data_IF_678582583107
#
_entry.id   IF_678582583107
#
_cell.length_a   1.000
_cell.length_b   1.000
_cell.length_c   1.000
_cell.angle_alpha   90.00
_cell.angle_beta   90.00
_cell.angle_gamma   90.00
#
_symmetry.space_group_name_H-M   'P 1'
#
loop_
_entity.id
_entity.type
_entity.pdbx_description
1 polymer ?
#
# COMPACT_ATOMS: atom_id res chain seq x y z
N UNK A 1 -1.44 40.30 4.90
CA UNK A 1 -1.54 38.53 5.10
C UNK A 1 -2.23 38.41 6.11
N UNK A 2 -2.52 37.27 6.41
CA UNK A 2 -3.26 36.79 7.92
C UNK A 2 -1.68 36.74 8.96
N UNK A 3 -1.84 36.45 10.36
CA UNK A 3 -0.33 35.76 11.11
C UNK A 3 -0.75 34.20 11.19
N UNK A 4 0.48 33.62 11.20
CA UNK A 4 0.33 32.21 11.26
C UNK A 4 0.05 32.01 12.88
N UNK A 5 -1.08 30.85 12.79
CA UNK A 5 -1.73 30.65 13.95
C UNK A 5 -0.95 29.96 14.26
N UNK A 6 0.66 29.61 15.16
CA UNK A 6 1.24 28.92 15.66
C UNK A 6 0.46 28.02 16.94
N UNK A 7 -0.80 28.38 17.12
CA UNK A 7 -1.15 27.65 18.31
C UNK A 7 -2.19 26.06 18.07
N UNK A 8 -2.46 26.30 16.33
CA UNK A 8 -3.04 25.07 16.32
C UNK A 8 -1.67 24.01 15.31
N UNK A 9 -2.08 22.91 15.74
CA UNK A 9 -0.74 21.58 15.28
C UNK A 9 -0.76 21.61 13.89
N UNK A 10 -2.27 21.54 13.55
CA UNK A 10 -2.38 21.31 11.86
C UNK A 10 -1.85 22.55 11.35
N UNK A 11 -1.35 23.52 11.51
CA UNK A 11 -0.30 24.14 11.01
C UNK A 11 0.74 23.90 10.19
N UNK A 12 1.52 23.22 11.27
CA UNK A 12 2.90 22.64 10.67
C UNK A 12 2.45 21.63 10.27
N UNK A 13 2.09 20.83 10.35
CA UNK A 13 1.80 19.25 9.41
C UNK A 13 1.70 20.45 8.00
N UNK A 14 0.74 21.24 7.38
CA UNK A 14 0.41 21.63 6.71
C UNK A 14 1.20 22.42 5.67
N UNK A 15 2.91 22.37 6.44
CA UNK A 15 3.71 23.45 5.69
C UNK A 15 4.30 22.81 4.10
N UNK A 16 4.12 21.22 4.77
CA UNK A 16 4.85 20.77 3.38
C UNK A 16 3.45 19.82 2.32
N UNK A 17 2.85 20.91 1.71
CA UNK A 17 1.65 20.87 0.80
C UNK A 17 1.19 19.18 0.48
N UNK A 18 2.62 18.82 -0.29
CA UNK A 18 2.74 17.48 -1.20
C UNK A 18 2.54 16.27 -0.01
N UNK A 19 3.23 16.33 1.29
CA UNK A 19 3.21 15.38 2.25
C UNK A 19 1.83 15.28 2.77
N UNK A 20 1.18 16.70 3.25
CA UNK A 20 0.03 16.69 3.65
C UNK A 20 -1.50 16.04 2.60
N UNK A 21 -1.57 16.32 1.33
CA UNK A 21 -1.82 15.70 0.48
C UNK A 21 -1.43 14.27 -0.17
N UNK A 22 -0.79 13.52 0.41
CA UNK A 22 -0.45 12.37 0.33
C UNK A 22 -1.28 11.44 1.98
N UNK A 23 -2.29 10.53 1.41
CA UNK A 23 -3.09 9.63 2.41
C UNK A 23 -2.36 9.14 3.07
N UNK A 24 -0.66 8.83 2.80
CA UNK A 24 0.10 7.92 3.73
C UNK A 24 1.46 9.07 4.27
N UNK A 25 1.09 10.31 4.10
CA UNK A 25 1.78 11.22 4.70
C UNK A 25 3.71 10.94 4.71
N UNK A 26 3.54 10.55 3.37
CA UNK A 26 5.11 10.36 3.28
C UNK A 26 6.00 11.26 2.73
N UNK A 27 7.38 11.24 3.81
CA UNK A 27 8.05 12.26 3.43
C UNK A 27 8.94 13.06 2.09
N UNK A 28 7.67 13.23 1.44
CA UNK A 28 8.41 13.75 -0.15
C UNK A 28 9.21 14.58 -0.19
N UNK A 29 9.68 15.26 0.37
CA UNK A 29 10.83 16.16 0.25
C UNK A 29 12.48 15.66 0.71
N UNK A 30 12.54 14.44 1.84
CA UNK A 30 13.41 13.53 2.15
C UNK A 30 13.81 12.73 0.92
N UNK A 31 12.37 12.11 0.63
CA UNK A 31 13.24 10.90 -0.09
C UNK A 31 13.49 11.64 -1.69
N UNK A 32 13.18 12.97 -1.98
CA UNK A 32 13.39 14.00 -3.18
C UNK A 32 15.15 14.38 -2.77
N UNK A 33 15.33 14.27 -2.13
CA UNK A 33 16.16 14.65 -1.40
C UNK A 33 17.27 13.76 -1.81
N UNK A 34 17.48 12.48 -1.16
CA UNK A 34 17.99 11.76 -1.01
C UNK A 34 17.72 10.92 -2.54
N UNK A 35 17.08 10.83 -3.44
CA UNK A 35 17.35 10.63 -5.04
C UNK A 35 18.41 12.14 -5.90
N UNK A 36 18.25 12.95 -5.02
CA UNK A 36 18.99 14.13 -5.64
C UNK A 36 20.84 13.73 -5.56
N UNK A 37 21.54 12.60 -4.55
CA UNK A 37 21.89 12.63 -4.20
C UNK A 37 22.27 10.99 -4.78
N UNK A 38 21.85 10.17 -5.37
CA UNK A 38 21.43 9.32 -6.12
C UNK A 38 21.11 7.84 -5.14
N UNK A 39 21.09 8.29 -3.83
CA UNK A 39 20.71 7.75 -2.68
C UNK A 39 19.52 6.97 -2.69
N UNK A 40 19.27 6.08 -4.19
CA UNK A 40 17.76 5.67 -4.22
C UNK A 40 17.43 4.75 -3.35
N UNK A 41 18.50 3.75 -2.88
CA UNK A 41 18.18 2.60 -2.00
C UNK A 41 17.47 2.82 -0.59
N UNK A 42 17.65 4.51 -0.07
CA UNK A 42 17.39 4.98 1.40
C UNK A 42 16.07 5.59 0.92
N UNK A 43 16.36 5.96 -0.56
CA UNK A 43 14.73 7.22 -0.72
C UNK A 43 13.69 6.16 -0.73
N UNK A 44 14.08 4.92 -1.39
CA UNK A 44 12.85 3.92 -1.37
C UNK A 44 12.28 3.31 0.09
N UNK A 45 13.41 3.49 0.99
CA UNK A 45 13.19 2.84 2.60
C UNK A 45 12.17 4.39 3.35
N UNK A 46 12.85 5.21 2.58
CA UNK A 46 11.60 6.61 3.75
C UNK A 46 10.53 6.72 2.91
N UNK A 47 10.04 5.62 1.57
CA UNK A 47 9.00 5.95 1.00
C UNK A 47 8.19 4.36 1.73
N UNK A 48 9.13 3.47 1.96
CA UNK A 48 9.01 2.15 2.57
C UNK A 48 7.96 2.28 3.80
N UNK A 49 8.39 3.37 4.88
CA UNK A 49 7.95 3.60 6.10
C UNK A 49 6.53 3.55 5.85
N UNK A 50 6.16 4.57 5.07
CA UNK A 50 5.02 5.09 4.68
C UNK A 50 3.96 4.18 4.06
N UNK A 51 4.20 4.18 3.00
CA UNK A 51 3.30 3.56 2.00
C UNK A 51 4.33 2.18 2.06
N UNK A 52 3.37 1.19 1.97
CA UNK A 52 3.40 -0.39 1.70
C UNK A 52 4.27 -0.68 0.69
N UNK A 53 3.83 0.24 -0.65
CA UNK A 53 4.26 -0.54 -1.96
C UNK A 53 5.03 1.08 -2.60
N UNK A 54 5.90 1.22 -2.26
CA UNK A 54 6.63 2.44 -3.26
C UNK A 54 6.90 2.32 -4.81
N UNK A 55 6.80 1.07 -5.63
CA UNK A 55 6.91 0.16 -6.76
C UNK A 55 6.19 0.63 -7.55
N UNK A 56 5.23 -0.06 -6.50
CA UNK A 56 3.89 0.24 -7.17
C UNK A 56 3.38 1.29 -7.49
N UNK A 57 3.22 2.05 -5.81
CA UNK A 57 2.66 3.14 -6.31
C UNK A 57 3.53 4.53 -7.00
N UNK A 58 4.87 4.38 -7.42
CA UNK A 58 5.40 4.77 -8.31
C UNK A 58 5.04 4.91 -9.98
N UNK A 59 3.67 3.65 -9.85
CA UNK A 59 3.63 3.23 -11.14
C UNK A 59 1.64 3.76 -11.50
N UNK A 60 1.15 3.12 -10.28
CA UNK A 60 -0.29 3.53 -10.44
C UNK A 60 -0.73 4.65 -9.20
N UNK A 61 -0.25 5.50 -8.80
CA UNK A 61 -0.82 6.30 -7.69
C UNK A 61 -1.82 7.29 -8.40
N UNK A 62 -2.58 7.75 -8.22
CA UNK A 62 -3.92 8.97 -8.47
C UNK A 62 -2.24 10.19 -8.74
N UNK A 63 -1.32 10.33 -7.38
CA UNK A 63 -0.80 11.40 -7.04
C UNK A 63 -1.05 13.04 -6.48
N UNK A 64 -2.23 12.89 -5.56
CA UNK A 64 -2.85 14.10 -4.72
C UNK A 64 -1.64 14.52 -4.30
N UNK A 65 -0.65 14.37 -3.99
CA UNK A 65 0.76 15.15 -4.31
C UNK A 65 1.44 15.91 -5.24
N UNK A 66 0.69 15.47 -6.14
CA UNK A 66 1.11 16.66 -7.45
C UNK A 66 0.61 17.79 -7.76
N UNK A 67 -0.74 17.91 -7.66
CA UNK A 67 -1.62 19.03 -7.81
C UNK A 67 -1.13 20.17 -6.63
N UNK A 68 -1.14 19.48 -5.52
CA UNK A 68 -0.64 20.04 -3.91
C UNK A 68 1.07 20.77 -4.12
N UNK A 69 1.48 20.45 -5.13
CA UNK A 69 3.45 20.67 -5.04
C UNK A 69 2.98 22.04 -4.96
N UNK A 70 4.28 22.96 -3.81
CA UNK A 70 4.45 24.31 -3.84
C UNK A 70 5.03 25.09 -5.14
N UNK A 71 5.63 24.07 -5.71
CA UNK A 71 6.16 24.59 -7.32
C UNK A 71 5.07 25.64 -8.02
N UNK A 72 3.86 24.97 -7.88
CA UNK A 72 2.70 25.37 -8.53
C UNK A 72 2.81 26.99 -8.68
N UNK A 73 3.13 27.79 -7.43
CA UNK A 73 3.09 28.96 -6.71
C UNK A 73 4.08 29.90 -7.60
N UNK A 74 4.76 29.51 -8.17
CA UNK A 74 5.86 29.96 -9.27
C UNK A 74 6.09 29.93 -10.20
N UNK A 75 5.77 28.66 -10.45
CA UNK A 75 6.18 27.54 -11.67
C UNK A 75 5.21 27.32 -12.52
N UNK A 76 4.95 26.94 -13.73
CA UNK A 76 3.51 26.10 -14.31
C UNK A 76 3.75 25.00 -13.60
N UNK A 77 4.31 24.30 -13.87
CA UNK A 77 4.63 22.62 -13.82
C UNK A 77 4.66 22.15 -12.17
N UNK A 78 4.23 21.40 -11.37
CA UNK A 78 4.57 20.72 -10.20
C UNK A 78 5.75 19.73 -10.11
N UNK A 79 6.30 19.38 -9.23
CA UNK A 79 7.86 18.14 -9.18
C UNK A 79 6.70 16.80 -9.44
N UNK A 80 6.91 15.58 -10.89
CA UNK A 80 6.87 14.74 -11.16
C UNK A 80 7.10 13.61 -9.58
N UNK A 81 6.16 14.01 -8.66
CA UNK A 81 7.06 13.24 -7.35
C UNK A 81 6.64 11.58 -7.42
N UNK A 82 5.46 11.08 -7.92
CA UNK A 82 5.35 9.62 -8.76
C UNK A 82 6.29 9.61 -9.58
N UNK A 83 6.60 9.99 -10.60
CA UNK A 83 7.87 9.25 -11.13
C UNK A 83 9.25 9.44 -10.43
N UNK A 84 9.50 10.38 -9.79
CA UNK A 84 10.78 10.34 -8.73
C UNK A 84 10.67 8.95 -7.67
N UNK A 85 9.40 9.09 -6.89
CA UNK A 85 9.03 7.41 -6.39
C UNK A 85 9.46 6.49 -7.03
N UNK A 86 9.20 6.15 -8.42
CA UNK A 86 9.29 5.00 -9.37
C UNK A 86 11.27 5.42 -9.61
N UNK A 87 11.90 5.88 -9.77
CA UNK A 87 12.87 6.55 -9.62
C UNK A 87 13.68 5.61 -8.96
N UNK A 88 13.29 6.03 -7.62
CA UNK A 88 13.83 5.49 -6.50
C UNK A 88 13.75 4.03 -6.39
N UNK A 89 12.42 3.70 -6.50
CA UNK A 89 12.33 1.98 -6.58
C UNK A 89 13.04 1.22 -7.90
N UNK A 90 13.34 1.78 -8.94
CA UNK A 90 13.78 1.12 -10.13
C UNK A 90 15.20 1.59 -10.08
N UNK A 91 16.04 2.23 -9.13
CA UNK A 91 17.56 2.16 -9.07
C UNK A 91 18.40 1.58 -7.97
N UNK A 92 17.19 1.25 -6.59
CA UNK A 92 17.85 0.64 -5.72
C UNK A 92 18.13 -0.74 -5.70
N UNK A 93 19.35 -0.71 -4.77
CA UNK A 93 19.73 -1.89 -3.78
C UNK A 93 19.04 -3.37 -3.21
N UNK A 94 19.86 -4.55 -3.37
CA UNK A 94 19.03 -5.21 -2.47
C UNK A 94 17.88 -4.90 -1.21
N UNK A 95 17.16 -4.75 -0.87
CA UNK A 95 16.09 -3.85 0.37
C UNK A 95 15.91 -5.23 1.38
N UNK A 96 15.98 -6.64 0.70
CA UNK A 96 15.51 -6.92 2.11
C UNK A 96 15.95 -8.13 3.40
N UNK A 97 17.34 -7.34 3.43
CA UNK A 97 18.14 -7.30 4.99
C UNK A 97 17.36 -5.61 5.34
N UNK A 98 17.07 -5.16 4.77
CA UNK A 98 16.82 -3.57 5.16
C UNK A 98 15.16 -3.73 5.88
N UNK A 99 14.31 -4.67 5.37
CA UNK A 99 12.79 -4.88 5.33
C UNK A 99 12.88 -5.12 7.61
N UNK A 100 11.85 -4.94 8.02
CA UNK A 100 11.71 -5.52 9.23
C UNK A 100 11.09 -7.05 9.33
N UNK A 101 11.10 -8.20 9.81
CA UNK A 101 10.65 -9.47 10.10
C UNK A 101 9.96 -9.15 11.32
N UNK A 102 9.14 -10.55 11.64
CA UNK A 102 8.38 -10.16 12.50
C UNK A 102 9.20 -11.11 13.72
N UNK A 103 9.29 -10.54 14.63
CA UNK A 103 10.09 -10.81 16.12
C UNK A 103 10.03 -12.69 16.16
N UNK A 104 10.66 -13.20 16.40
CA UNK A 104 11.00 -14.49 17.11
C UNK A 104 10.15 -14.76 18.72
N UNK A 105 10.14 -13.63 19.35
CA UNK A 105 8.90 -13.95 20.03
C UNK A 105 7.62 -13.86 19.92
N UNK A 106 6.58 -14.30 19.64
CA UNK A 106 5.28 -13.85 19.47
C UNK A 106 4.66 -13.20 20.81
N UNK A 107 3.82 -12.10 20.21
CA UNK A 107 2.99 -11.32 21.15
C UNK A 107 1.74 -12.27 21.87
N UNK A 108 1.57 -13.77 21.66
CA UNK A 108 0.47 -14.02 22.00
C UNK A 108 -0.44 -14.06 21.58
N UNK A 109 -1.02 -13.10 20.12
CA UNK A 109 -2.54 -13.23 19.89
C UNK A 109 -2.18 -13.17 18.30
N UNK A 110 -2.84 -13.93 17.87
CA UNK A 110 -4.14 -14.42 16.46
C UNK A 110 -4.92 -13.08 15.83
N UNK A 111 -4.78 -13.01 14.54
CA UNK A 111 -5.37 -12.02 13.74
C UNK A 111 -6.18 -12.96 12.66
N UNK A 112 -6.93 -13.02 11.78
CA UNK A 112 -7.47 -13.20 11.01
C UNK A 112 -7.40 -12.19 9.95
N UNK A 113 -6.55 -12.19 8.31
CA UNK A 113 -7.10 -11.12 7.62
C UNK A 113 -7.46 -11.98 6.37
N UNK A 114 -8.78 -11.25 6.17
CA UNK A 114 -9.39 -12.00 4.96
C UNK A 114 -9.59 -11.29 3.58
N UNK A 115 -9.30 -11.82 2.24
CA UNK A 115 -8.32 -11.05 0.61
C UNK A 115 -7.03 -10.67 1.16
N UNK A 116 -6.57 -10.87 0.50
CA UNK A 116 -5.17 -10.64 0.06
C UNK A 116 -4.63 -8.95 -0.73
N UNK A 117 -5.65 -8.61 -0.67
CA UNK A 117 -5.31 -7.11 -1.28
C UNK A 117 -4.20 -5.66 -0.52
N UNK A 118 -4.20 -5.22 -1.11
CA UNK A 118 -3.34 -3.74 -0.62
C UNK A 118 -3.52 -3.31 1.02
N UNK A 119 -4.67 -3.44 0.76
CA UNK A 119 -5.38 -3.52 2.71
C UNK A 119 -4.97 -4.16 3.54
N UNK A 120 -5.57 -5.54 3.75
CA UNK A 120 -5.03 -6.70 4.30
C UNK A 120 -3.43 -6.50 4.23
N UNK A 121 -2.14 -6.48 3.15
CA UNK A 121 -1.24 -6.59 3.44
C UNK A 121 -0.64 -5.04 4.26
N UNK A 122 -1.47 -4.13 3.85
CA UNK A 122 -1.17 -3.19 5.11
C UNK A 122 -1.33 -3.60 6.35
N UNK A 123 -2.14 -4.03 6.59
CA UNK A 123 -2.62 -4.64 8.14
C UNK A 123 -1.29 -5.92 8.66
N UNK A 124 -1.07 -6.68 7.77
CA UNK A 124 -0.24 -7.65 7.82
C UNK A 124 1.22 -7.20 8.06
N UNK A 125 1.61 -6.18 6.97
CA UNK A 125 3.12 -5.82 7.48
C UNK A 125 3.16 -5.45 8.92
N UNK A 126 2.53 -4.24 9.35
CA UNK A 126 1.91 -3.91 10.73
C UNK A 126 2.13 -4.34 11.88
N UNK A 127 1.36 -5.68 11.93
CA UNK A 127 1.15 -6.39 12.70
C UNK A 127 2.23 -7.72 13.01
N UNK A 128 2.89 -7.88 11.92
CA UNK A 128 3.81 -9.04 11.34
C UNK A 128 5.09 -8.25 12.50
N UNK A 129 5.64 -7.17 12.37
CA UNK A 129 6.72 -6.49 13.04
C UNK A 129 6.31 -6.20 14.39
N UNK A 130 5.16 -6.02 15.07
CA UNK A 130 4.64 -6.29 16.14
C UNK A 130 4.25 -7.56 16.61
N UNK A 131 4.97 -9.01 15.96
CA UNK A 131 5.23 -9.92 16.89
C UNK A 131 3.40 -10.71 16.71
N UNK A 132 2.75 -10.49 16.46
CA UNK A 132 1.43 -10.88 16.25
C UNK A 132 1.40 -12.21 14.67
N UNK A 133 0.41 -12.91 15.32
CA UNK A 133 0.35 -14.24 14.06
C UNK A 133 -0.73 -14.58 13.09
N UNK A 134 -0.63 -14.31 12.05
CA UNK A 134 -1.34 -13.29 11.11
C UNK A 134 -2.16 -14.79 10.14
N UNK A 135 -3.32 -15.09 10.00
CA UNK A 135 -3.73 -16.40 8.85
C UNK A 135 -4.62 -15.26 8.07
N UNK A 136 -4.11 -15.58 6.96
CA UNK A 136 -4.60 -14.38 5.29
C UNK A 136 -5.33 -15.40 4.27
N UNK A 137 -6.36 -15.11 4.64
CA UNK A 137 -7.33 -15.90 3.42
C UNK A 137 -7.09 -15.06 2.29
N UNK A 138 -7.39 -15.51 1.10
CA UNK A 138 -8.21 -15.46 -0.25
C UNK A 138 -8.02 -16.30 -1.32
N UNK A 139 -9.45 -15.82 -1.98
CA UNK A 139 -9.77 -16.99 -2.89
C UNK A 139 -9.28 -17.03 -4.52
N UNK A 140 -8.46 -16.42 -4.22
CA UNK A 140 -7.59 -15.87 -5.61
C UNK A 140 -6.12 -17.20 -5.26
N UNK A 141 -5.33 -17.67 -6.05
CA UNK A 141 -3.88 -18.55 -5.95
C UNK A 141 -3.15 -17.59 -5.32
N UNK A 142 -3.30 -15.94 -5.67
CA UNK A 142 -1.67 -15.49 -5.18
C UNK A 142 -2.53 -14.20 -4.80
N UNK A 143 -1.31 -13.72 -3.85
CA UNK A 143 -2.15 -12.23 -2.76
C UNK A 143 -1.68 -11.24 -4.61
N UNK A 144 -2.62 -9.90 -4.40
CA UNK A 144 -2.71 -8.61 -4.53
C UNK A 144 -4.03 -8.16 -4.84
N UNK A 145 -4.72 -9.15 -5.36
CA UNK A 145 -6.25 -8.72 -5.51
C UNK A 145 -6.36 -7.95 -6.97
N UNK A 146 -7.20 -6.64 -6.59
CA UNK A 146 -7.59 -5.56 -7.65
C UNK A 146 -6.38 -5.19 -8.22
N UNK A 147 -4.73 -5.26 -7.68
CA UNK A 147 -3.72 -4.29 -7.97
C UNK A 147 -2.97 -5.24 -9.05
N UNK A 148 -3.20 -6.66 -8.57
CA UNK A 148 -2.98 -7.45 -9.95
C UNK A 148 -4.41 -7.79 -10.96
N UNK A 149 -5.08 -8.19 -10.45
CA UNK A 149 -6.36 -8.68 -11.66
C UNK A 149 -6.80 -7.27 -12.15
N UNK A 150 -6.88 -6.26 -12.12
CA UNK A 150 -7.74 -4.82 -12.67
C UNK A 150 -6.46 -4.04 -12.86
N UNK A 151 -5.49 -4.12 -12.85
CA UNK A 151 -4.37 -3.16 -13.90
C UNK A 151 -3.53 -3.82 -14.61
N UNK A 152 -3.29 -3.35 -16.04
CA UNK A 152 -2.95 -4.16 -16.88
C UNK A 152 -1.30 -4.26 -16.27
N UNK A 153 -0.82 -5.24 -17.26
CA UNK A 153 0.83 -5.36 -17.23
C UNK A 153 1.86 -4.19 -17.93
N UNK A 154 1.23 -3.70 -18.96
CA UNK A 154 2.38 -2.52 -19.25
C UNK A 154 2.07 -1.37 -18.11
N UNK A 155 0.99 -0.82 -17.26
CA UNK A 155 0.72 -0.11 -16.49
C UNK A 155 1.75 -0.54 -14.99
N UNK A 156 1.50 -1.92 -14.74
CA UNK A 156 2.38 -2.48 -13.64
C UNK A 156 2.84 -3.63 -13.56
N UNK A 157 4.14 -3.72 -13.97
CA UNK A 157 4.92 -4.81 -14.35
C UNK A 157 4.39 -6.62 -13.29
N UNK A 158 4.17 -7.56 -13.71
CA UNK A 158 4.34 -8.31 -12.66
C UNK A 158 5.13 -8.89 -11.68
N UNK A 159 6.72 -8.34 -12.22
CA UNK A 159 7.81 -8.72 -11.47
C UNK A 159 7.86 -7.71 -10.29
N UNK A 160 7.41 -6.45 -10.68
CA UNK A 160 7.02 -5.69 -9.44
C UNK A 160 6.60 -5.66 -8.29
N UNK A 161 5.21 -6.41 -8.95
CA UNK A 161 4.33 -6.22 -8.16
C UNK A 161 4.77 -7.61 -7.19
N UNK A 162 4.83 -8.32 -7.84
CA UNK A 162 5.35 -10.13 -6.95
C UNK A 162 6.51 -9.67 -6.21
N UNK A 163 7.16 -8.73 -6.51
CA UNK A 163 8.41 -8.51 -5.33
C UNK A 163 8.13 -7.59 -4.53
N UNK A 164 7.13 -6.74 -4.47
CA UNK A 164 7.03 -5.77 -3.01
C UNK A 164 5.47 -6.24 -2.49
N UNK A 165 4.79 -7.58 -3.12
CA UNK A 165 3.87 -8.40 -1.75
C UNK A 165 4.93 -9.44 -1.46
N UNK A 166 5.95 -10.27 -2.12
CA UNK A 166 6.43 -11.07 -1.50
C UNK A 166 7.21 -10.51 -0.38
N UNK A 167 7.86 -8.91 -0.17
CA UNK A 167 8.46 -8.50 0.75
C UNK A 167 7.81 -8.39 2.34
N UNK A 168 6.25 -8.78 1.85
CA UNK A 168 5.23 -8.44 3.01
C UNK A 168 5.00 -10.04 3.54
N UNK A 169 4.75 -10.81 2.49
CA UNK A 169 4.50 -12.53 2.78
C UNK A 169 5.93 -13.19 3.71
N UNK A 170 7.02 -12.45 2.88
CA UNK A 170 8.26 -13.30 3.72
C UNK A 170 8.25 -12.50 5.48
N UNK A 171 8.40 -11.20 5.62
CA UNK A 171 8.30 -11.29 7.14
C UNK A 171 7.78 -11.80 7.97
N UNK A 172 7.20 -12.95 7.79
CA UNK A 172 7.05 -14.36 9.15
C UNK A 172 6.12 -13.81 10.00
N UNK A 173 5.61 -14.97 10.47
CA UNK A 173 4.34 -14.71 11.68
C UNK A 173 3.10 -14.62 10.20
N UNK A 174 3.15 -14.66 9.11
CA UNK A 174 2.29 -14.53 8.35
C UNK A 174 1.64 -15.94 7.60
N UNK A 175 0.36 -16.95 7.90
CA UNK A 175 -0.37 -18.13 7.06
C UNK A 175 -0.97 -18.18 5.98
N UNK A 176 0.09 -18.12 4.62
CA UNK A 176 -1.68 -17.60 3.78
C UNK A 176 -2.34 -18.89 3.11
N UNK A 177 -3.54 -18.63 3.14
CA UNK A 177 -4.29 -19.86 2.83
C UNK A 177 -5.07 -19.25 1.60
N UNK A 178 -4.29 -19.63 0.36
CA UNK A 178 -4.98 -18.75 -0.69
C UNK A 178 -5.77 -19.78 -1.32
N UNK A 179 -6.68 -19.52 -2.77
CA UNK A 179 -7.70 -20.52 -3.09
C UNK A 179 -9.00 -20.85 -2.23
N UNK A 180 -9.03 -19.99 -0.73
CA UNK A 180 -10.03 -20.30 0.44
C UNK A 180 -10.93 -19.04 0.31
N UNK A 181 -11.36 -18.87 -0.12
CA UNK A 181 -12.91 -18.43 -0.44
C UNK A 181 -13.86 -18.35 1.32
N UNK A 182 -13.60 -17.02 1.82
CA UNK A 182 -14.52 -17.30 2.94
C UNK A 182 -15.87 -16.91 2.34
N UNK A 183 -17.19 -17.24 2.59
CA UNK A 183 -18.55 -17.05 1.71
C UNK A 183 -18.96 -16.57 3.62
N UNK A 184 -18.81 -17.09 4.12
CA UNK A 184 -19.07 -17.03 5.65
C UNK A 184 -18.37 -16.26 7.17
N UNK A 185 -18.33 -15.21 7.53
CA UNK A 185 -17.61 -14.69 8.70
C UNK A 185 -17.22 -15.80 9.78
N UNK A 186 -18.71 -16.50 9.36
CA UNK A 186 -18.88 -17.38 11.07
C UNK A 186 -17.78 -18.36 11.25
N UNK A 187 -17.18 -18.90 10.32
CA UNK A 187 -16.45 -19.62 10.11
C UNK A 187 -15.13 -19.14 9.92
N UNK A 188 -15.14 -18.05 10.23
CA UNK A 188 -13.19 -17.14 10.47
C UNK A 188 -13.46 -17.04 12.00
N UNK A 189 -14.90 -16.48 12.77
CA UNK A 189 -15.17 -15.93 14.40
C UNK A 189 -15.07 -17.59 14.45
N UNK A 190 -15.69 -18.70 14.92
CA UNK A 190 -15.53 -20.15 15.36
C UNK A 190 -14.21 -20.45 15.84
N UNK A 191 -13.05 -20.05 14.96
CA UNK A 191 -11.62 -20.27 14.86
C UNK A 191 -10.82 -19.74 16.21
N UNK A 192 -11.71 -18.83 16.72
CA UNK A 192 -11.10 -17.77 17.92
C UNK A 192 -10.12 -17.01 17.46
N UNK A 193 -10.11 -15.95 16.77
CA UNK A 193 -9.05 -15.28 16.60
C UNK A 193 -8.96 -14.24 17.24
N UNK A 194 -7.98 -13.70 17.84
CA UNK A 194 -8.47 -12.11 18.79
C UNK A 194 -9.07 -11.25 18.04
N UNK A 195 -8.77 -10.95 16.30
CA UNK A 195 -9.72 -10.03 15.61
C UNK A 195 -9.75 -10.99 14.49
N UNK A 196 -10.41 -10.01 13.79
CA UNK A 196 -10.33 -10.23 12.46
C UNK A 196 -10.92 -9.30 11.66
N UNK A 197 -9.82 -9.24 10.62
CA UNK A 197 -9.55 -8.13 9.39
C UNK A 197 -10.10 -8.24 8.35
N UNK A 198 -11.13 -7.44 7.73
CA UNK A 198 -12.01 -7.63 6.15
C UNK A 198 -11.41 -6.60 5.06
N UNK A 199 -10.66 -7.21 4.24
CA UNK A 199 -9.84 -6.50 3.11
C UNK A 199 -10.36 -6.88 1.79
N UNK A 200 -11.17 -7.17 1.56
CA UNK A 200 -11.36 -8.34 1.00
C UNK A 200 -12.21 -7.47 -0.62
N UNK A 201 -12.39 -6.02 -0.48
CA UNK A 201 -12.50 -5.06 -1.31
C UNK A 201 -13.91 -4.91 -2.04
N UNK A 202 -14.42 -5.05 -3.15
CA UNK A 202 -15.53 -4.89 -3.88
C UNK A 202 -15.52 -5.50 -4.49
N UNK A 203 -15.24 -7.01 -5.88
CA UNK A 203 -15.11 -7.57 -6.27
C UNK A 203 -16.45 -7.57 -7.29
N UNK A 204 -17.63 -7.09 -7.58
CA UNK A 204 -18.43 -6.99 -7.58
C UNK A 204 -18.98 -5.70 -8.53
N UNK A 205 -19.06 -5.63 -10.17
CA UNK A 205 -19.18 -4.65 -10.70
C UNK A 205 -20.79 -4.25 -10.65
N UNK A 206 -21.30 -3.19 -11.02
CA UNK A 206 -22.26 -2.46 -10.94
C UNK A 206 -23.14 -3.05 -12.20
N UNK A 207 -24.51 -3.76 -12.00
CA UNK A 207 -24.97 -4.03 -13.30
C UNK A 207 -25.71 -3.14 -13.49
N UNK A 208 -26.07 -3.29 -15.15
CA UNK A 208 -27.19 -2.14 -15.70
C UNK A 208 -28.49 -3.21 -16.32
N UNK A 209 -29.35 -3.65 -15.87
CA UNK A 209 -30.52 -4.82 -15.68
C UNK A 209 -31.46 -3.80 -17.31
N UNK A 210 -31.66 -2.72 -17.07
CA UNK A 210 -32.45 -1.88 -18.09
C UNK A 210 -31.52 -1.66 -19.32
N UNK A 211 -30.73 -2.33 -19.31
CA UNK A 211 -29.72 -2.12 -20.63
C UNK A 211 -30.69 -3.27 -22.10
N UNK A 212 -30.67 -2.94 -23.08
CA UNK A 212 -30.98 -3.82 -24.14
C UNK A 212 -29.56 -4.70 -24.60
N UNK A 213 -30.41 -5.79 -24.30
CA UNK A 213 -29.35 -7.36 -24.77
C UNK A 213 -28.68 -7.97 -23.26
N UNK A 214 -28.76 -7.05 -22.11
CA UNK A 214 -28.27 -6.92 -21.15
C UNK A 214 -28.46 -9.24 -20.47
N UNK A 215 -29.22 -9.06 -20.83
CA UNK A 215 -29.69 -10.86 -20.77
C UNK A 215 -29.72 -11.87 -21.60
N UNK A 216 -28.84 -11.22 -22.76
CA UNK A 216 -28.74 -12.29 -23.99
C UNK A 216 -27.11 -12.66 -24.01
N UNK A 217 -25.99 -12.03 -23.13
CA UNK A 217 -25.11 -12.43 -23.10
C UNK A 217 -24.58 -12.98 -21.57
N UNK A 218 -25.36 -13.00 -20.80
CA UNK A 218 -24.76 -14.08 -19.52
C UNK A 218 -25.05 -15.38 -20.01
#
# INVERSE_FOLDING_TARGET
MKPTDITNPEYFHKVVDCQYACPAHTNVPEYIRLILHENYTQAYMINWVSNVFPGILGRVCDRPCEPACRRVRVENEPVAICRLKRVASDNRDEVQPLLFRAPKKKNGKRVALIGAGPASLTVARDLAALGYELDLFDDQPVAGGFIRSQIPSFRLPEEVLNTELNYILDMGGITTHFNTCVSDIRDIMDKGYDAIFVGTGAPRGRDLPDLPGRKEGD
#
